data_IF_759069071221
#
_entry.id   IF_759069071221
#
_cell.length_a   1.000
_cell.length_b   1.000
_cell.length_c   1.000
_cell.angle_alpha   90.00
_cell.angle_beta   90.00
_cell.angle_gamma   90.00
#
_symmetry.space_group_name_H-M   'P 1'
#
loop_
_entity.id
_entity.type
_entity.pdbx_description
1 polymer ?
#
# COMPACT_ATOMS: atom_id res chain seq x y z
N UNK A 1 -85.58 39.14 9.06
CA UNK A 1 -84.36 39.26 9.69
C UNK A 1 -83.83 37.74 9.65
N UNK A 2 -83.84 37.22 8.39
CA UNK A 2 -83.69 35.55 8.29
C UNK A 2 -82.21 35.39 7.88
N UNK A 3 -81.52 34.81 9.17
CA UNK A 3 -79.87 34.37 8.78
C UNK A 3 -79.91 33.12 7.85
N UNK A 4 -79.48 32.68 7.58
CA UNK A 4 -79.38 31.59 6.59
C UNK A 4 -77.85 30.94 6.68
N UNK A 5 -77.76 29.72 7.47
CA UNK A 5 -76.44 29.19 7.51
C UNK A 5 -76.29 28.54 6.54
N UNK A 6 -74.84 28.28 5.80
CA UNK A 6 -74.23 28.22 4.63
C UNK A 6 -73.91 26.49 5.39
N UNK A 7 -73.91 25.35 4.33
CA UNK A 7 -73.97 24.08 4.44
C UNK A 7 -72.49 23.74 4.00
N UNK A 8 -71.56 22.79 4.85
CA UNK A 8 -70.22 22.44 5.16
C UNK A 8 -70.57 21.67 3.97
N UNK A 9 -69.34 21.23 2.84
CA UNK A 9 -69.13 20.49 1.80
C UNK A 9 -68.05 19.35 2.23
N UNK A 10 -68.52 18.07 2.53
CA UNK A 10 -67.76 17.47 2.96
C UNK A 10 -66.47 16.75 1.97
N UNK A 11 -65.38 16.78 2.41
CA UNK A 11 -64.52 15.90 2.65
C UNK A 11 -64.55 14.65 1.25
N UNK A 12 -63.52 15.11 0.04
CA UNK A 12 -63.15 14.09 -0.90
C UNK A 12 -62.56 12.97 -0.51
N UNK A 13 -62.23 12.27 -0.29
CA UNK A 13 -60.98 11.57 0.04
C UNK A 13 -59.82 11.39 -1.59
N UNK A 14 -59.13 11.60 -1.76
CA UNK A 14 -58.03 11.39 -2.25
C UNK A 14 -57.12 9.87 -2.69
N UNK A 15 -57.63 8.69 -3.51
CA UNK A 15 -56.56 7.73 -3.15
C UNK A 15 -55.07 8.13 -2.93
N UNK A 16 -54.24 7.61 -1.76
CA UNK A 16 -52.65 7.46 -1.82
C UNK A 16 -52.21 6.41 -2.98
N UNK A 17 -51.79 7.44 -3.77
CA UNK A 17 -51.12 6.47 -4.74
C UNK A 17 -49.50 6.19 -4.04
N UNK A 18 -49.53 5.10 -3.47
CA UNK A 18 -48.14 4.67 -2.81
C UNK A 18 -47.09 4.99 -4.24
N UNK A 19 -46.44 5.94 -4.32
CA UNK A 19 -44.87 5.72 -5.21
C UNK A 19 -44.07 4.99 -4.97
N UNK A 20 -44.24 3.87 -5.40
CA UNK A 20 -43.30 2.68 -5.27
C UNK A 20 -41.09 3.46 -5.55
N UNK A 21 -40.73 3.64 -4.85
CA UNK A 21 -39.07 4.19 -5.11
C UNK A 21 -38.60 2.85 -5.40
N UNK A 22 -38.41 2.52 -6.39
CA UNK A 22 -37.66 1.63 -6.93
C UNK A 22 -35.70 2.38 -6.15
N UNK A 23 -35.72 1.78 -4.89
CA UNK A 23 -33.96 2.12 -4.48
C UNK A 23 -33.46 1.32 -5.35
N UNK A 24 -32.80 1.73 -6.65
CA UNK A 24 -32.05 1.12 -7.27
C UNK A 24 -30.33 1.22 -6.18
N UNK A 25 -30.47 0.30 -5.82
CA UNK A 25 -29.18 0.09 -5.06
C UNK A 25 -28.08 -0.29 -5.72
N UNK A 26 -27.12 0.98 -6.03
CA UNK A 26 -25.81 0.95 -6.53
C UNK A 26 -24.82 0.08 -5.71
N UNK A 27 -24.69 -0.86 -5.79
CA UNK A 27 -23.48 -1.79 -5.04
C UNK A 27 -22.73 -0.96 -5.77
N UNK A 28 -21.88 0.02 -4.88
CA UNK A 28 -20.44 0.57 -4.95
C UNK A 28 -20.06 -0.55 -4.27
N UNK A 29 -19.10 -1.59 -5.34
CA UNK A 29 -18.17 -1.99 -5.14
C UNK A 29 -17.20 -1.35 -4.16
N UNK A 30 -17.07 -1.07 -3.58
CA UNK A 30 -16.01 -0.46 -2.02
C UNK A 30 -15.11 -1.78 -2.27
N UNK A 31 -13.78 -1.23 -2.80
CA UNK A 31 -12.29 -2.07 -2.67
C UNK A 31 -12.79 -2.41 -1.30
N UNK A 32 -12.71 -4.08 -1.57
CA UNK A 32 -12.53 -4.65 0.32
C UNK A 32 -11.08 -4.49 0.47
N UNK A 33 -10.91 -3.39 1.20
CA UNK A 33 -9.41 -3.43 2.05
C UNK A 33 -9.67 -4.62 3.06
N UNK A 34 -8.84 -5.87 2.19
CA UNK A 34 -9.06 -7.24 2.70
C UNK A 34 -7.65 -6.62 4.30
N UNK A 35 -8.26 -6.51 5.57
CA UNK A 35 -7.44 -6.20 6.77
C UNK A 35 -6.65 -7.78 6.76
N UNK A 36 -6.55 -8.61 6.30
CA UNK A 36 -6.08 -9.61 6.40
C UNK A 36 -4.78 -9.64 5.96
N UNK A 37 -3.28 -10.22 6.55
CA UNK A 37 -2.28 -10.21 6.21
C UNK A 37 -2.31 -10.52 4.91
N UNK A 38 -1.50 -9.76 3.69
CA UNK A 38 -1.43 -10.66 2.47
C UNK A 38 -0.97 -11.56 1.90
N UNK A 39 -1.97 -12.86 1.46
CA UNK A 39 -1.33 -14.23 0.92
C UNK A 39 0.54 -13.65 0.75
N UNK A 40 1.49 -14.76 1.11
CA UNK A 40 2.42 -15.33 0.11
C UNK A 40 2.13 -15.50 -1.07
N UNK A 41 3.08 -14.92 -2.28
CA UNK A 41 2.61 -15.99 -3.55
C UNK A 41 2.72 -17.57 -3.47
N UNK A 42 2.08 -18.24 -3.97
CA UNK A 42 1.99 -19.29 -4.19
C UNK A 42 3.31 -20.17 -4.15
N UNK A 43 3.66 -21.23 -3.85
CA UNK A 43 5.04 -22.23 -3.60
C UNK A 43 5.66 -21.93 -4.80
N UNK A 44 5.58 -22.62 -6.05
CA UNK A 44 5.60 -22.51 -7.53
C UNK A 44 6.65 -21.07 -7.64
N UNK A 45 5.87 -19.99 -7.79
CA UNK A 45 5.83 -18.61 -7.88
C UNK A 45 7.42 -18.30 -6.66
N UNK A 46 7.26 -18.02 -5.99
CA UNK A 46 8.01 -17.53 -4.97
C UNK A 46 9.02 -18.53 -5.08
N UNK A 47 9.83 -19.62 -5.59
CA UNK A 47 10.43 -19.95 -5.74
C UNK A 47 11.67 -20.11 -7.11
N UNK A 48 10.68 -19.57 -7.82
CA UNK A 48 11.17 -19.67 -9.45
C UNK A 48 11.01 -17.79 -9.49
N UNK A 49 10.59 -16.70 -8.99
CA UNK A 49 10.52 -15.43 -9.74
C UNK A 49 11.77 -14.72 -9.00
N UNK A 50 11.80 -13.65 -9.89
CA UNK A 50 12.94 -12.39 -9.89
C UNK A 50 12.58 -11.16 -10.39
N UNK A 51 12.66 -9.67 -9.21
CA UNK A 51 12.24 -9.33 -10.19
C UNK A 51 13.43 -8.26 -11.29
N UNK A 52 12.49 -8.16 -12.44
CA UNK A 52 13.38 -8.04 -13.67
C UNK A 52 13.42 -6.25 -13.24
N UNK A 53 12.15 -5.55 -13.38
CA UNK A 53 11.91 -4.12 -13.46
C UNK A 53 11.05 -3.77 -12.36
N UNK A 54 11.61 -2.66 -11.53
CA UNK A 54 10.39 -2.01 -10.70
C UNK A 54 10.17 -0.71 -11.11
N UNK A 55 8.91 -0.43 -11.01
CA UNK A 55 8.43 0.93 -11.38
C UNK A 55 7.54 1.73 -10.63
N UNK A 56 7.93 2.83 -9.99
CA UNK A 56 7.55 4.06 -8.86
C UNK A 56 6.71 4.96 -9.18
N UNK A 57 5.69 5.03 -8.16
CA UNK A 57 4.62 6.01 -8.82
C UNK A 57 4.35 6.86 -7.36
N UNK A 58 4.46 7.84 -7.54
CA UNK A 58 5.06 8.65 -5.96
C UNK A 58 3.09 9.53 -5.91
N UNK A 59 2.76 9.70 -7.12
CA UNK A 59 1.14 10.45 -7.55
C UNK A 59 1.20 12.03 -7.56
N UNK A 60 0.68 12.41 -6.42
CA UNK A 60 0.75 13.76 -5.83
C UNK A 60 1.62 14.00 -4.74
N UNK A 61 2.15 13.19 -4.15
CA UNK A 61 3.37 13.82 -3.26
C UNK A 61 4.83 14.12 -3.23
N UNK A 62 4.56 15.06 -2.61
CA UNK A 62 5.95 15.91 -2.47
C UNK A 62 6.36 15.20 -2.21
N UNK A 63 7.92 14.65 -3.11
CA UNK A 63 8.59 14.07 -2.70
C UNK A 63 10.15 14.72 -3.49
N UNK A 64 11.41 14.12 -2.53
CA UNK A 64 12.40 15.12 -3.54
C UNK A 64 12.78 14.27 -4.50
N UNK A 65 13.69 14.85 -5.29
CA UNK A 65 13.11 14.34 -7.14
C UNK A 65 14.08 12.79 -7.71
N UNK A 66 14.81 12.87 -6.58
CA UNK A 66 15.71 11.40 -6.98
C UNK A 66 15.08 10.67 -6.02
N UNK A 67 13.76 10.75 -5.59
CA UNK A 67 13.08 9.37 -4.25
C UNK A 67 13.01 8.50 -5.15
N UNK A 68 12.50 8.03 -6.37
CA UNK A 68 12.39 7.29 -6.50
C UNK A 68 13.23 6.05 -7.64
N UNK A 69 14.64 7.25 -7.44
CA UNK A 69 15.52 6.58 -7.96
C UNK A 69 16.35 5.47 -6.79
N UNK A 70 16.89 6.59 -5.76
CA UNK A 70 17.18 5.80 -4.32
C UNK A 70 16.24 4.49 -3.87
N UNK A 71 14.82 4.92 -4.02
CA UNK A 71 13.65 3.91 -3.76
C UNK A 71 13.93 2.54 -4.48
N UNK A 72 14.01 3.12 -5.67
CA UNK A 72 14.65 1.88 -6.62
C UNK A 72 15.78 0.80 -6.23
N UNK A 73 16.60 1.47 -6.03
CA UNK A 73 18.07 1.07 -6.41
C UNK A 73 17.79 0.06 -4.34
N UNK A 74 17.51 0.90 -3.50
CA UNK A 74 17.40 -0.32 -2.13
C UNK A 74 16.60 -1.25 -2.39
N UNK A 75 15.77 -1.07 -2.50
CA UNK A 75 14.66 -2.41 -2.63
C UNK A 75 14.83 -3.00 -3.78
N UNK A 76 15.58 -3.15 -4.67
CA UNK A 76 16.45 -3.89 -5.48
C UNK A 76 17.22 -4.81 -4.85
N UNK A 77 18.41 -3.97 -4.25
CA UNK A 77 19.30 -4.55 -3.57
C UNK A 77 18.30 -5.88 -2.69
N UNK A 78 17.42 -4.96 -1.74
CA UNK A 78 17.13 -6.31 -1.09
C UNK A 78 16.29 -7.39 -1.67
N UNK A 79 15.46 -7.18 -2.61
CA UNK A 79 14.67 -8.16 -3.42
C UNK A 79 15.84 -9.00 -4.55
N UNK A 80 16.60 -8.61 -4.38
CA UNK A 80 17.93 -9.81 -4.80
C UNK A 80 18.51 -10.68 -4.32
N UNK A 81 18.05 -11.08 -2.50
CA UNK A 81 18.32 -11.53 -1.52
C UNK A 81 17.38 -12.45 -1.36
N UNK A 82 15.90 -12.17 -1.91
CA UNK A 82 15.21 -13.12 -1.53
C UNK A 82 14.11 -13.66 -3.15
N UNK A 83 14.06 -12.88 -4.04
CA UNK A 83 13.78 -13.11 -5.66
C UNK A 83 14.76 -13.39 -6.26
N UNK A 84 15.50 -14.38 -6.49
CA UNK A 84 16.46 -14.72 -6.64
C UNK A 84 16.16 -16.02 -8.08
N UNK A 85 15.10 -16.41 -8.59
CA UNK A 85 14.91 -17.47 -9.19
C UNK A 85 15.36 -16.66 -10.84
N UNK A 86 14.47 -17.48 -11.55
CA UNK A 86 14.84 -17.31 -13.62
C UNK A 86 13.60 -16.44 -13.67
N UNK A 87 12.27 -16.59 -13.25
CA UNK A 87 10.80 -16.07 -13.84
C UNK A 87 10.76 -14.67 -13.75
N UNK A 88 10.81 -13.92 -14.54
CA UNK A 88 10.70 -12.42 -14.87
C UNK A 88 9.56 -12.22 -13.92
N UNK A 89 9.34 -11.52 -13.15
CA UNK A 89 8.23 -10.07 -12.68
C UNK A 89 7.97 -8.96 -12.65
N UNK A 90 7.34 -8.00 -12.29
CA UNK A 90 7.61 -6.47 -12.49
C UNK A 90 7.21 -6.14 -11.39
N UNK A 91 7.89 -5.03 -10.65
CA UNK A 91 7.65 -4.59 -9.12
C UNK A 91 6.59 -3.17 -9.70
N UNK A 92 5.82 -3.23 -9.34
CA UNK A 92 4.79 -1.54 -9.66
C UNK A 92 4.66 -1.06 -8.44
N UNK A 93 4.77 -0.01 -7.59
CA UNK A 93 5.03 0.51 -6.30
C UNK A 93 4.08 1.72 -6.52
N UNK A 94 2.85 1.53 -5.75
CA UNK A 94 2.18 3.11 -5.22
C UNK A 94 2.91 3.53 -4.06
N UNK A 95 3.13 4.54 -4.03
CA UNK A 95 3.54 5.41 -2.87
C UNK A 95 2.38 6.26 -2.27
N UNK A 96 1.66 6.07 -1.29
CA UNK A 96 0.67 6.52 -0.84
C UNK A 96 0.46 7.27 0.43
N UNK A 97 2.46 7.28 1.29
CA UNK A 97 2.35 8.49 1.71
C UNK A 97 4.11 8.77 2.25
N UNK A 98 4.36 9.10 2.81
CA UNK A 98 5.62 9.70 3.17
C UNK A 98 5.96 10.82 4.20
N UNK A 99 5.83 10.28 5.25
CA UNK A 99 6.40 11.28 6.46
C UNK A 99 7.70 11.15 6.94
N UNK A 100 7.97 12.55 7.16
CA UNK A 100 9.73 12.61 7.87
C UNK A 100 9.57 13.31 9.03
N UNK A 101 10.26 12.48 9.82
CA UNK A 101 10.54 12.81 11.40
C UNK A 101 11.20 14.79 11.47
N UNK A 102 10.86 15.26 11.88
CA UNK A 102 10.47 16.79 12.47
C UNK A 102 11.90 17.11 12.47
N UNK A 103 12.95 18.09 11.90
CA UNK A 103 14.21 18.65 12.05
C UNK A 103 14.54 18.91 13.30
N UNK A 104 13.30 19.81 14.08
CA UNK A 104 13.42 20.38 15.18
C UNK A 104 13.40 19.08 15.95
N UNK A 105 12.25 18.52 16.31
CA UNK A 105 12.28 17.18 17.12
C UNK A 105 13.51 16.49 17.33
N UNK A 106 13.41 15.81 16.22
CA UNK A 106 15.25 15.07 16.39
C UNK A 106 16.22 15.96 16.97
N UNK A 107 16.66 17.06 16.98
CA UNK A 107 17.65 17.66 17.61
C UNK A 107 17.54 17.88 18.83
N UNK A 108 16.07 18.29 19.04
CA UNK A 108 15.55 18.67 20.69
C UNK A 108 15.48 17.45 21.38
N UNK A 109 15.06 16.41 20.91
CA UNK A 109 14.45 15.09 21.70
C UNK A 109 15.28 14.13 21.16
N UNK A 110 15.77 13.83 20.13
CA UNK A 110 16.47 12.48 19.65
C UNK A 110 15.50 11.95 19.34
N UNK A 111 14.44 12.11 19.02
CA UNK A 111 13.38 11.42 19.03
C UNK A 111 12.71 11.89 17.59
N UNK A 112 12.17 10.69 16.65
CA UNK A 112 11.00 10.81 15.98
C UNK A 112 11.36 9.57 14.96
N UNK A 113 10.45 9.39 13.84
CA UNK A 113 10.22 8.65 12.96
C UNK A 113 10.25 9.02 11.63
N UNK A 114 10.76 8.35 10.52
CA UNK A 114 10.82 8.29 8.83
C UNK A 114 9.34 7.25 8.95
N UNK A 115 8.47 7.57 7.61
CA UNK A 115 7.31 6.57 7.43
C UNK A 115 7.44 6.80 6.47
N UNK A 116 7.37 5.17 5.62
CA UNK A 116 7.04 5.43 3.97
C UNK A 116 5.66 4.08 4.33
N UNK A 117 4.31 4.04 3.43
CA UNK A 117 3.32 3.60 3.14
C UNK A 117 3.18 3.43 1.69
N UNK A 118 3.64 2.43 1.39
CA UNK A 118 3.36 2.10 -0.45
C UNK A 118 3.02 0.88 -0.54
N UNK A 119 2.11 0.31 -1.30
CA UNK A 119 1.50 -0.57 -2.13
C UNK A 119 2.23 -1.16 -3.22
N UNK A 120 2.86 -2.41 -3.34
CA UNK A 120 3.25 -3.04 -4.10
C UNK A 120 2.90 -4.21 -5.09
N UNK A 121 2.75 -4.01 -6.14
CA UNK A 121 2.22 -5.19 -7.41
C UNK A 121 3.17 -5.85 -7.78
N UNK A 122 2.66 -7.15 -7.51
CA UNK A 122 3.41 -7.85 -8.60
C UNK A 122 3.10 -8.40 -9.76
N UNK A 123 3.68 -8.15 -10.73
CA UNK A 123 3.39 -8.56 -12.21
C UNK A 123 3.89 -9.10 -13.11
N UNK A 124 3.14 -9.78 -13.76
CA UNK A 124 3.48 -11.29 -14.03
C UNK A 124 3.43 -10.91 -16.04
N UNK A 125 4.73 -10.32 -16.87
CA UNK A 125 4.39 -9.90 -17.84
C UNK A 125 4.04 -10.81 -19.43
N UNK A 126 4.64 -11.87 -18.70
CA UNK A 126 4.60 -12.93 -19.40
C UNK A 126 3.01 -13.14 -19.52
N UNK A 127 1.92 -12.70 -18.83
CA UNK A 127 0.41 -13.52 -18.99
C UNK A 127 -0.62 -11.62 -19.07
N UNK A 128 -0.16 -11.23 -19.71
CA UNK A 128 -0.98 -10.43 -19.85
C UNK A 128 -0.70 -9.12 -19.20
N UNK A 129 0.25 -8.88 -18.52
CA UNK A 129 0.21 -7.89 -17.47
C UNK A 129 -0.56 -7.94 -15.55
N UNK A 130 -0.47 -9.44 -15.78
CA UNK A 130 -1.75 -9.98 -14.73
C UNK A 130 -0.99 -9.74 -13.48
N UNK A 131 -1.48 -8.87 -12.31
CA UNK A 131 -1.35 -9.27 -10.97
C UNK A 131 -1.31 -10.23 -10.28
N UNK A 132 -0.39 -10.85 -10.15
CA UNK A 132 -0.13 -12.10 -9.09
C UNK A 132 -0.34 -11.70 -7.68
N UNK A 133 0.42 -10.50 -6.81
CA UNK A 133 0.51 -10.21 -5.72
C UNK A 133 0.10 -9.13 -5.29
N UNK A 134 -0.19 -8.70 -4.86
CA UNK A 134 -0.07 -7.01 -3.82
C UNK A 134 -0.11 -7.26 -2.46
N UNK A 135 0.58 -6.13 -1.94
CA UNK A 135 1.40 -6.04 -0.56
C UNK A 135 0.89 -4.58 0.20
N UNK A 136 0.36 -4.29 0.67
CA UNK A 136 0.38 -2.98 1.40
C UNK A 136 1.11 -2.76 2.79
N UNK A 137 2.18 -2.32 2.26
CA UNK A 137 3.75 -2.38 2.94
C UNK A 137 3.19 -0.73 3.69
N UNK A 138 3.78 -0.71 5.22
CA UNK A 138 4.02 0.21 5.77
C UNK A 138 5.14 0.21 7.05
N UNK A 139 5.99 1.18 6.70
CA UNK A 139 6.91 1.01 8.11
C UNK A 139 7.40 1.90 8.43
N UNK A 140 8.07 1.96 9.32
CA UNK A 140 8.71 3.21 10.55
C UNK A 140 9.95 2.83 10.84
N UNK A 141 11.02 3.96 10.69
CA UNK A 141 12.37 3.77 10.89
C UNK A 141 12.61 4.68 12.10
N UNK A 142 13.20 4.30 13.49
CA UNK A 142 13.46 5.23 14.33
C UNK A 142 14.62 6.14 14.11
N UNK A 143 14.62 7.44 14.27
CA UNK A 143 15.38 8.31 14.56
C UNK A 143 16.60 7.84 15.62
N UNK A 144 17.46 7.52 15.15
CA UNK A 144 18.92 6.97 16.30
C UNK A 144 19.87 7.84 16.43
N UNK A 145 19.32 8.73 17.65
CA UNK A 145 20.06 10.55 17.56
C UNK A 145 20.38 11.44 17.28
N UNK A 146 20.67 12.72 17.28
CA UNK A 146 20.44 13.90 17.24
C UNK A 146 21.47 13.63 16.06
N UNK A 147 22.39 13.37 15.76
CA UNK A 147 23.10 13.29 14.69
C UNK A 147 22.92 13.07 13.21
N UNK A 148 22.27 11.42 12.94
CA UNK A 148 21.50 10.61 11.94
C UNK A 148 20.79 11.39 12.14
N UNK A 149 20.03 11.51 12.77
CA UNK A 149 18.46 12.20 12.35
C UNK A 149 18.86 13.83 11.46
N UNK A 150 19.94 14.36 11.87
CA UNK A 150 19.78 15.64 10.97
C UNK A 150 20.50 15.05 9.14
N UNK A 151 21.85 14.31 9.69
CA UNK A 151 22.95 14.22 8.33
C UNK A 151 22.55 12.41 7.50
N UNK A 152 21.91 11.85 8.63
CA UNK A 152 22.14 10.09 8.34
C UNK A 152 21.09 10.19 6.43
N UNK A 153 21.36 8.90 5.76
CA UNK A 153 20.44 8.82 4.53
C UNK A 153 19.35 8.40 5.01
N UNK A 154 18.25 9.07 5.30
CA UNK A 154 17.12 8.29 6.01
C UNK A 154 15.96 7.85 5.10
N UNK A 155 16.43 7.84 3.50
CA UNK A 155 15.65 7.75 2.44
C UNK A 155 15.57 5.82 2.14
N UNK A 156 17.20 6.15 2.39
CA UNK A 156 18.06 4.89 1.98
C UNK A 156 17.23 3.76 3.27
N UNK A 157 17.67 3.63 4.15
CA UNK A 157 16.73 3.18 5.49
C UNK A 157 15.50 2.82 5.32
N UNK A 158 14.50 3.80 4.87
CA UNK A 158 13.49 3.29 5.26
C UNK A 158 12.75 2.69 3.70
N UNK A 159 13.45 2.97 2.91
CA UNK A 159 13.65 2.18 1.39
C UNK A 159 14.08 0.98 1.56
N UNK A 160 15.13 0.74 2.09
CA UNK A 160 15.42 -0.92 2.61
C UNK A 160 14.44 -1.53 3.57
N UNK A 161 13.73 -1.35 4.29
CA UNK A 161 13.40 -1.47 5.40
C UNK A 161 11.77 -1.98 5.09
N UNK A 162 11.60 -1.40 3.61
CA UNK A 162 10.59 -1.64 2.96
C UNK A 162 10.67 -2.82 2.35
N UNK A 163 11.83 -2.81 1.70
CA UNK A 163 11.96 -3.80 0.41
C UNK A 163 12.21 -5.11 1.20
N UNK A 164 12.57 -5.20 2.70
CA UNK A 164 12.50 -6.08 3.53
C UNK A 164 11.26 -7.06 4.11
N UNK A 165 10.44 -5.89 4.08
CA UNK A 165 9.32 -6.42 4.34
C UNK A 165 8.69 -6.72 3.29
N UNK A 166 8.31 -6.46 1.81
CA UNK A 166 8.01 -7.30 0.89
C UNK A 166 8.75 -8.41 0.65
N UNK A 167 10.12 -9.16 0.90
CA UNK A 167 10.66 -9.89 0.96
C UNK A 167 9.62 -11.20 2.35
N UNK A 168 9.67 -10.38 3.18
CA UNK A 168 9.10 -11.39 3.87
C UNK A 168 7.26 -11.64 3.50
N UNK A 169 6.72 -10.96 3.38
CA UNK A 169 5.28 -11.06 2.62
C UNK A 169 4.88 -11.48 2.08
N UNK A 170 5.71 -11.39 0.59
CA UNK A 170 5.65 -12.13 -0.35
C UNK A 170 6.53 -13.24 -0.87
N UNK A 171 7.56 -13.66 -0.36
CA UNK A 171 8.49 -14.55 -0.56
C UNK A 171 8.61 -15.55 0.63
N UNK A 172 7.83 -15.13 1.58
CA UNK A 172 8.21 -15.50 2.97
C UNK A 172 10.23 -16.04 3.35
N UNK A 173 10.93 -15.18 3.14
CA UNK A 173 12.14 -15.03 3.69
C UNK A 173 12.38 -13.74 3.85
N UNK A 174 12.90 -14.05 4.91
CA UNK A 174 14.19 -13.13 5.92
C UNK A 174 15.12 -12.83 5.23
N UNK A 175 15.47 -12.08 4.57
CA UNK A 175 17.27 -11.76 3.82
C UNK A 175 18.23 -12.10 5.22
N UNK A 176 18.09 -11.55 6.36
CA UNK A 176 18.77 -11.81 7.55
C UNK A 176 19.24 -13.34 8.02
N UNK A 177 17.87 -14.00 7.43
CA UNK A 177 18.31 -15.34 7.75
C UNK A 177 19.01 -16.30 6.72
N UNK A 178 20.11 -16.80 6.90
CA UNK A 178 21.15 -17.84 5.71
C UNK A 178 20.07 -18.81 5.46
N UNK A 179 19.47 -18.28 4.27
CA UNK A 179 18.88 -19.69 3.19
C UNK A 179 19.11 -20.79 3.57
N UNK A 180 18.88 -22.22 2.92
CA UNK A 180 19.62 -23.44 3.76
C UNK A 180 20.15 -23.62 3.06
N UNK A 181 20.26 -22.57 1.45
CA UNK A 181 22.23 -23.11 -0.14
C UNK A 181 23.29 -22.66 1.00
N UNK A 182 22.95 -21.77 2.28
CA UNK A 182 24.43 -21.30 2.88
C UNK A 182 25.13 -22.11 3.97
N UNK A 183 24.66 -22.66 4.40
CA UNK A 183 24.89 -24.02 5.58
C UNK A 183 25.71 -25.25 4.89
N UNK A 184 26.18 -24.90 3.85
CA UNK A 184 27.03 -25.95 2.88
C UNK A 184 28.23 -25.71 2.35
N UNK A 185 28.57 -24.16 2.88
CA UNK A 185 29.90 -23.97 2.56
C UNK A 185 30.64 -23.12 3.80
N UNK A 186 31.23 -24.40 4.71
CA UNK A 186 31.70 -24.20 5.83
C UNK A 186 33.04 -25.56 5.34
#
# INVERSE_FOLDING_TARGET
>A
MTSRTPANPAPRALPLMALGILALGASACAPVVGNGAPSPLWPALMETARIDTITVSTGWLNVEDDFADTFSDEVREELDTCAYGAYPLTLRVHVNAVQRASRIGALVSGQGAHTLSATAELVDPGHGDRVVGRYPIAVETPVEGRVEGVLGDRQMKVSEQWGRALCDQAFGRNPRRPGPHNATRG
#
